data_IF_113588302933
#
_entry.id   IF_113588302933
#
_cell.length_a   1.000
_cell.length_b   1.000
_cell.length_c   1.000
_cell.angle_alpha   90.00
_cell.angle_beta   90.00
_cell.angle_gamma   90.00
#
_symmetry.space_group_name_H-M   'P 1'
#
loop_
_entity.id
_entity.type
_entity.pdbx_description
1 polymer ?
#
# COMPACT_ATOMS: atom_id res chain seq x y z
N UNK A 1 -0.19 -4.50 21.50
CA UNK A 1 -1.68 -4.07 21.37
C UNK A 1 -2.41 -4.91 20.01
N UNK A 2 -3.37 -5.71 20.29
CA UNK A 2 -3.95 -6.53 19.29
C UNK A 2 -4.85 -5.57 18.49
N UNK A 3 -4.71 -4.90 17.27
CA UNK A 3 -5.23 -4.18 16.07
C UNK A 3 -6.54 -5.29 15.90
N UNK A 4 -7.65 -5.40 16.54
CA UNK A 4 -8.65 -5.96 16.07
C UNK A 4 -8.64 -6.29 14.37
N UNK A 5 -9.03 -7.80 13.63
CA UNK A 5 -9.07 -7.88 12.38
C UNK A 5 -10.39 -7.08 12.11
N UNK A 6 -11.32 -6.30 12.59
CA UNK A 6 -12.03 -5.44 11.92
C UNK A 6 -11.49 -4.45 11.98
N UNK A 7 -10.61 -3.37 12.29
CA UNK A 7 -9.61 -2.37 12.82
C UNK A 7 -8.80 -2.73 11.73
N UNK A 8 -8.58 -3.81 11.12
CA UNK A 8 -7.22 -3.71 9.87
C UNK A 8 -7.93 -4.01 8.54
N UNK A 9 -9.45 -4.48 8.43
CA UNK A 9 -10.05 -4.27 7.59
C UNK A 9 -10.70 -3.06 6.95
N UNK A 10 -11.31 -2.51 7.94
CA UNK A 10 -11.86 -1.05 7.51
C UNK A 10 -10.09 0.14 7.61
N UNK A 11 -9.16 -0.14 7.90
CA UNK A 11 -8.10 0.38 7.49
C UNK A 11 -7.72 -0.01 5.84
N UNK A 12 -7.75 -0.96 5.64
CA UNK A 12 -7.98 -1.52 4.17
C UNK A 12 -8.82 -0.38 3.41
N UNK A 13 -10.10 -0.99 3.67
CA UNK A 13 -11.14 -0.18 2.49
C UNK A 13 -10.95 1.75 2.32
N UNK A 14 -9.83 1.94 3.52
CA UNK A 14 -9.92 3.48 3.81
C UNK A 14 -8.88 3.61 2.68
N UNK A 15 -7.63 2.56 2.58
CA UNK A 15 -6.59 2.82 1.50
C UNK A 15 -7.22 3.30 -0.27
N UNK A 16 -8.10 2.05 -0.12
CA UNK A 16 -9.16 1.73 -1.68
C UNK A 16 -9.93 2.90 -2.06
N UNK A 17 -10.56 3.45 -0.90
CA UNK A 17 -11.48 4.17 -1.47
C UNK A 17 -10.55 5.70 -1.13
N UNK A 18 -9.54 5.85 -0.96
CA UNK A 18 -8.68 7.11 -1.15
C UNK A 18 -8.14 7.20 -2.47
N UNK A 19 -7.75 6.23 -2.80
CA UNK A 19 -7.94 5.73 -4.67
C UNK A 19 -8.44 6.33 -5.77
N UNK A 20 -9.59 5.45 -4.94
CA UNK A 20 -11.00 5.80 -5.85
C UNK A 20 -11.69 6.71 -6.29
N UNK A 21 -11.17 8.11 -5.20
CA UNK A 21 -11.47 9.56 -5.38
C UNK A 21 -10.05 10.12 -5.81
N UNK A 22 -9.70 9.25 -6.21
CA UNK A 22 -8.63 10.47 -7.49
C UNK A 22 -7.68 10.89 -5.78
N UNK A 23 -6.99 10.45 -4.84
CA UNK A 23 -6.42 11.31 -3.78
C UNK A 23 -4.88 10.74 -4.10
N UNK A 24 -4.30 11.74 -4.43
CA UNK A 24 -2.98 11.19 -4.99
C UNK A 24 -1.85 10.61 -3.79
N UNK A 25 -1.50 9.37 -3.84
CA UNK A 25 -0.70 8.88 -3.12
C UNK A 25 0.70 8.88 -3.77
N UNK A 26 1.51 9.50 -2.35
CA UNK A 26 3.02 10.07 -3.04
C UNK A 26 3.67 8.80 -4.05
N UNK A 27 4.47 9.31 -4.59
CA UNK A 27 4.97 7.94 -5.72
C UNK A 27 6.16 7.33 -4.44
N UNK A 28 5.96 5.95 -4.64
CA UNK A 28 6.92 4.50 -4.15
C UNK A 28 7.38 4.50 -2.90
N UNK A 29 8.02 6.04 -2.53
CA UNK A 29 8.55 5.72 -0.90
C UNK A 29 7.48 6.07 -0.29
N UNK A 30 6.14 6.44 -0.21
CA UNK A 30 5.16 6.71 0.58
C UNK A 30 4.01 5.60 0.88
N UNK A 31 3.81 4.35 -0.32
CA UNK A 31 3.65 3.77 0.43
C UNK A 31 3.73 2.58 1.55
N UNK A 32 4.72 2.21 1.73
CA UNK A 32 5.16 1.73 2.72
C UNK A 32 5.01 2.82 4.12
N UNK A 33 5.48 3.71 3.66
CA UNK A 33 5.09 4.47 5.38
C UNK A 33 3.44 4.54 5.65
N UNK A 34 2.28 4.83 4.58
CA UNK A 34 0.99 4.88 4.86
C UNK A 34 0.22 3.64 4.86
N UNK A 35 1.06 2.59 4.34
CA UNK A 35 0.54 1.30 4.78
C UNK A 35 0.84 0.91 6.58
N UNK A 36 2.18 1.03 6.86
CA UNK A 36 2.46 1.03 8.59
C UNK A 36 1.62 1.74 9.17
N UNK A 37 1.06 3.49 8.69
CA UNK A 37 0.36 4.36 9.41
C UNK A 37 -1.07 3.56 9.31
N UNK A 38 -1.86 2.95 8.55
CA UNK A 38 -3.22 2.32 8.33
C UNK A 38 -3.06 0.72 9.06
N UNK A 39 -2.03 0.39 9.26
CA UNK A 39 -1.98 -0.84 9.50
C UNK A 39 -1.68 -0.51 11.38
N UNK A 40 -1.35 0.64 12.15
CA UNK A 40 -1.66 1.39 13.10
C UNK A 40 -0.11 0.89 13.42
N UNK A 41 0.54 0.73 13.53
CA UNK A 41 2.26 0.12 14.12
C UNK A 41 3.00 1.13 13.92
N UNK A 42 2.83 2.10 13.30
CA UNK A 42 3.58 3.34 13.21
C UNK A 42 2.76 4.98 13.55
N UNK A 43 2.94 5.95 14.15
CA UNK A 43 1.92 6.96 14.28
C UNK A 43 2.54 7.96 13.07
N UNK A 44 1.96 9.19 12.91
CA UNK A 44 2.32 9.96 11.80
C UNK A 44 3.73 10.73 12.52
N UNK A 45 3.25 10.80 13.73
CA UNK A 45 4.86 11.48 14.24
C UNK A 45 6.48 10.97 14.13
N UNK A 46 6.50 9.44 14.27
CA UNK A 46 7.13 8.56 13.70
C UNK A 46 7.71 8.08 12.13
N UNK A 47 6.54 8.50 11.77
CA UNK A 47 6.76 8.42 10.00
C UNK A 47 7.90 9.89 9.66
N UNK A 48 7.10 10.75 10.16
CA UNK A 48 7.80 12.40 9.85
C UNK A 48 9.17 12.32 10.26
N UNK A 49 9.64 11.13 11.48
CA UNK A 49 10.88 11.61 12.06
C UNK A 49 11.61 10.35 11.21
N UNK A 50 11.32 9.22 10.51
CA UNK A 50 11.91 8.70 10.05
C UNK A 50 12.19 9.32 8.74
N UNK A 51 11.34 9.91 7.95
CA UNK A 51 11.82 10.64 6.61
C UNK A 51 12.57 11.61 6.84
N UNK A 52 12.60 12.64 7.73
CA UNK A 52 13.04 13.32 8.24
C UNK A 52 14.66 13.12 8.07
N UNK A 53 14.58 11.61 8.83
CA UNK A 53 16.28 11.14 9.17
C UNK A 53 16.41 10.53 7.46
N UNK A 54 15.87 10.15 6.28
CA UNK A 54 16.17 9.67 5.37
C UNK A 54 17.05 11.01 4.86
N UNK A 55 16.16 12.34 4.78
CA UNK A 55 16.11 13.26 4.07
C UNK A 55 18.20 13.83 4.34
N UNK A 56 18.03 13.72 6.14
CA UNK A 56 19.73 14.32 6.22
C UNK A 56 20.56 12.90 5.88
N UNK A 57 20.38 11.83 5.59
CA UNK A 57 21.16 10.59 4.99
C UNK A 57 21.63 11.31 3.39
N UNK A 58 20.28 11.67 2.30
CA UNK A 58 20.08 12.05 1.34
C UNK A 58 21.15 13.33 0.96
N UNK A 59 21.23 14.31 2.09
CA UNK A 59 21.78 15.73 2.38
C UNK A 59 23.32 15.72 2.40
N UNK A 60 23.87 14.44 2.85
CA UNK A 60 25.12 14.11 2.94
C UNK A 60 25.93 13.12 2.22
N UNK A 61 25.53 12.79 1.40
CA UNK A 61 25.95 11.93 0.13
C UNK A 61 26.61 10.69 0.20
N UNK A 62 25.57 10.22 1.79
CA UNK A 62 25.34 8.61 1.59
C UNK A 62 24.08 7.87 1.18
N UNK A 63 24.59 6.52 1.59
CA UNK A 63 23.96 5.80 1.20
C UNK A 63 22.88 5.93 2.00
N UNK A 64 21.75 6.21 1.32
CA UNK A 64 19.82 6.71 1.99
C UNK A 64 19.11 5.17 2.41
N UNK A 65 19.33 4.61 3.89
CA UNK A 65 18.29 3.78 4.23
C UNK A 65 17.05 3.78 3.52
N UNK A 66 16.40 2.75 3.68
CA UNK A 66 14.67 2.82 3.46
C UNK A 66 13.98 3.06 4.66
N UNK A 67 13.07 3.70 4.51
CA UNK A 67 12.12 3.97 5.23
C UNK A 67 11.82 2.83 6.34
N UNK A 68 11.48 1.93 6.06
CA UNK A 68 11.49 0.74 6.75
C UNK A 68 12.78 0.06 7.97
N UNK A 69 13.97 0.01 6.79
CA UNK A 69 14.78 0.18 7.86
C UNK A 69 15.42 1.06 8.94
N UNK A 70 14.67 2.28 8.49
CA UNK A 70 15.12 3.26 10.09
C UNK A 70 14.46 3.59 10.50
N UNK A 71 12.43 3.05 10.14
CA UNK A 71 12.01 2.78 11.52
C UNK A 71 12.61 1.03 12.76
N UNK A 72 12.86 0.42 11.96
CA UNK A 72 13.69 -1.41 12.59
C UNK A 72 14.86 -0.28 13.65
N UNK A 73 15.51 -0.12 12.88
CA UNK A 73 16.84 0.37 13.59
C UNK A 73 16.69 1.29 14.47
N UNK A 74 15.76 2.38 14.88
CA UNK A 74 15.13 2.97 15.78
C UNK A 74 14.44 2.68 16.59
N UNK A 75 14.06 1.08 16.94
CA UNK A 75 13.07 0.02 17.54
C UNK A 75 11.88 0.89 17.92
N UNK A 76 10.99 1.60 16.82
CA UNK A 76 9.57 1.99 15.92
C UNK A 76 8.73 1.34 15.18
N UNK A 77 9.38 0.03 14.76
CA UNK A 77 8.65 -1.20 14.70
C UNK A 77 9.50 -2.28 14.80
N UNK A 78 8.90 -3.80 14.80
CA UNK A 78 9.91 -4.78 14.80
C UNK A 78 9.68 -5.55 13.72
N UNK A 79 10.52 -6.55 13.52
CA UNK A 79 10.87 -7.24 12.51
C UNK A 79 9.63 -7.91 11.85
N UNK A 80 8.49 -8.53 12.72
CA UNK A 80 7.05 -8.89 12.28
C UNK A 80 6.29 -7.76 11.70
N UNK A 81 6.27 -6.78 12.32
CA UNK A 81 5.68 -5.28 11.93
C UNK A 81 6.26 -4.96 10.53
N UNK A 82 7.26 -5.30 10.72
CA UNK A 82 8.04 -5.07 9.35
C UNK A 82 7.71 -5.90 8.00
N UNK A 83 7.69 -7.09 8.42
CA UNK A 83 7.11 -8.17 7.55
C UNK A 83 6.41 -7.51 6.98
N UNK A 84 4.91 -7.85 8.14
CA UNK A 84 3.70 -7.40 8.19
C UNK A 84 3.30 -6.34 6.79
N UNK A 85 4.16 -5.33 7.09
CA UNK A 85 3.79 -4.14 5.97
C UNK A 85 4.32 -4.36 4.58
N UNK A 86 5.51 -4.95 4.29
CA UNK A 86 5.86 -5.33 3.12
C UNK A 86 5.21 -6.50 2.26
N UNK A 87 4.34 -7.37 3.34
CA UNK A 87 3.56 -8.50 2.48
C UNK A 87 2.59 -7.43 2.07
N UNK A 88 2.05 -6.88 2.47
CA UNK A 88 0.64 -5.77 2.36
C UNK A 88 1.37 -5.18 0.87
N UNK A 89 2.55 -4.46 1.17
CA UNK A 89 2.78 -3.38 -0.02
C UNK A 89 2.93 -4.69 -1.11
N UNK A 90 3.50 -5.21 -1.44
CA UNK A 90 3.32 -6.49 -2.07
C UNK A 90 2.21 -6.91 -3.00
N UNK A 91 1.11 -7.17 -2.13
CA UNK A 91 -0.38 -7.43 -2.42
C UNK A 91 -0.97 -6.16 -2.80
N UNK A 92 -0.82 -4.88 -2.20
CA UNK A 92 -0.69 -3.55 -3.18
C UNK A 92 -0.31 -3.71 -4.89
N UNK A 93 0.81 -3.87 -4.65
CA UNK A 93 1.38 -3.56 -5.86
C UNK A 93 1.06 -4.66 -7.10
N UNK A 94 0.97 -6.24 -6.62
CA UNK A 94 0.50 -7.32 -7.49
C UNK A 94 -0.95 -6.97 -7.72
N UNK A 95 -1.82 -6.38 -6.82
CA UNK A 95 -3.30 -6.36 -7.43
C UNK A 95 -3.46 -4.80 -8.50
N UNK A 96 -2.27 -4.12 -8.52
CA UNK A 96 -2.59 -2.52 -9.23
C UNK A 96 -1.82 -3.10 -10.72
N UNK A 97 -1.28 -4.35 -10.63
CA UNK A 97 -0.07 -5.10 -12.16
C UNK A 97 -1.87 -5.87 -12.87
N UNK A 98 -2.67 -5.78 -12.60
CA UNK A 98 -4.20 -5.76 -13.21
C UNK A 98 -3.96 -5.14 -14.08
N UNK A 99 -3.50 -4.23 -14.92
CA UNK A 99 -3.93 -3.56 -15.93
C UNK A 99 -5.30 -3.12 -16.17
N UNK A 100 -5.80 -1.53 -16.21
CA UNK A 100 -7.29 -1.32 -16.46
C UNK A 100 -7.36 -1.95 -18.07
N UNK A 101 -6.35 -2.27 -18.98
CA UNK A 101 -6.55 -3.16 -20.17
C UNK A 101 -7.15 -3.94 -20.30
N UNK A 102 -6.43 -6.00 -18.83
CA UNK A 102 -6.75 -6.78 -19.01
C UNK A 102 -8.39 -6.64 -17.70
N UNK A 103 -8.15 -5.70 -16.87
CA UNK A 103 -9.58 -5.41 -17.03
C UNK A 103 -10.82 -5.54 -17.45
N UNK A 104 -10.78 -4.50 -18.84
CA UNK A 104 -11.30 -4.05 -19.62
C UNK A 104 -11.43 -5.12 -20.80
N UNK A 105 -10.76 -5.93 -21.15
CA UNK A 105 -10.89 -7.04 -21.30
C UNK A 105 -11.38 -8.40 -21.01
N UNK A 106 -11.65 -8.65 -19.90
CA UNK A 106 -11.90 -9.55 -18.97
C UNK A 106 -13.52 -8.89 -19.04
N UNK A 107 -13.99 -7.90 -18.67
CA UNK A 107 -15.31 -6.76 -18.94
C UNK A 107 -15.78 -7.19 -20.31
N UNK A 108 -15.19 -7.24 -21.49
CA UNK A 108 -15.53 -7.34 -22.92
C UNK A 108 -15.94 -9.09 -23.37
N UNK A 109 -15.04 -9.48 -22.80
CA UNK A 109 -15.40 -11.24 -22.92
C UNK A 109 -16.21 -11.87 -22.19
N UNK A 110 -16.83 -11.19 -20.90
CA UNK A 110 -17.86 -11.36 -20.44
C UNK A 110 -19.00 -10.77 -21.02
N UNK A 111 -19.33 -9.63 -21.53
CA UNK A 111 -20.24 -8.67 -22.33
C UNK A 111 -20.76 -9.54 -23.72
N UNK A 112 -19.50 -10.73 -24.26
CA UNK A 112 -19.33 -10.60 -25.35
C UNK A 112 -20.28 -12.24 -25.24
N UNK A 113 -19.79 -12.96 -24.31
CA UNK A 113 -20.68 -14.83 -23.93
C UNK A 113 -22.31 -14.08 -23.62
N UNK A 114 -22.09 -13.00 -22.89
CA UNK A 114 -24.10 -12.41 -22.57
C UNK A 114 -24.08 -12.16 -23.84
N UNK A 115 -23.92 -11.71 -24.53
CA UNK A 115 -24.67 -11.10 -25.95
C UNK A 115 -25.06 -12.60 -26.90
N UNK A 116 -23.93 -13.79 -26.80
CA UNK A 116 -24.49 -14.66 -27.40
C UNK A 116 -25.47 -15.40 -26.98
N UNK A 117 -25.49 -15.75 -25.29
CA UNK A 117 -26.41 -16.46 -24.43
C UNK A 117 -27.96 -16.00 -24.60
N UNK A 118 -28.01 -14.36 -24.80
CA UNK A 118 -29.22 -13.96 -25.50
C UNK A 118 -29.53 -14.33 -26.37
N UNK A 119 -28.70 -14.57 -27.60
CA UNK A 119 -28.92 -14.49 -29.09
C UNK A 119 -29.84 -15.58 -29.15
N UNK A 120 -29.34 -17.09 -28.55
CA UNK A 120 -29.32 -18.23 -28.50
C UNK A 120 -30.66 -18.51 -27.45
N UNK A 121 -31.54 -17.73 -27.01
CA UNK A 121 -33.22 -18.04 -26.51
C UNK A 121 -33.95 -17.46 -26.88
#
# INVERSE_FOLDING_TARGET
MNTSETELQRNRMRVYAMKLFGLQISPVASMFGEIAQVLGVITQKQLQQALSLQETFRGNGRAVPRVGEILLDQGLLDEEQLGTVLEEQERISSTMDETEETRLENLRRRAERLKREKADK
#
